data_IF_810365851618
#
_entry.id   IF_810365851618
#
_cell.length_a   1.000
_cell.length_b   1.000
_cell.length_c   1.000
_cell.angle_alpha   90.00
_cell.angle_beta   90.00
_cell.angle_gamma   90.00
#
_symmetry.space_group_name_H-M   'P 1'
#
loop_
_entity.id
_entity.type
_entity.pdbx_description
1 polymer ?
#
# COMPACT_ATOMS: atom_id res chain seq x y z
N UNK A 1 -15.04 -19.47 41.78
CA UNK A 1 -14.14 -19.67 40.56
C UNK A 1 -14.07 -19.50 39.06
N UNK A 2 -13.50 -18.39 38.58
CA UNK A 2 -13.90 -17.77 37.50
C UNK A 2 -12.88 -18.49 36.09
N UNK A 3 -13.36 -18.91 35.77
CA UNK A 3 -12.66 -20.01 33.99
C UNK A 3 -12.39 -18.49 33.48
N UNK A 4 -11.59 -18.58 33.39
CA UNK A 4 -10.32 -17.88 32.11
C UNK A 4 -11.33 -18.31 30.44
N UNK A 5 -11.59 -17.67 30.03
CA UNK A 5 -12.16 -17.36 28.32
C UNK A 5 -11.11 -16.43 28.24
N UNK A 6 -9.91 -16.89 27.83
CA UNK A 6 -8.77 -15.93 27.46
C UNK A 6 -8.05 -16.31 26.19
N UNK A 7 -7.82 -17.21 26.10
CA UNK A 7 -6.22 -17.83 24.63
C UNK A 7 -7.50 -18.07 23.23
N UNK A 8 -8.38 -19.18 23.48
CA UNK A 8 -9.38 -19.88 22.64
C UNK A 8 -10.27 -18.66 21.84
N UNK A 9 -10.53 -17.95 22.42
CA UNK A 9 -11.64 -16.87 21.53
C UNK A 9 -10.71 -15.80 20.94
N UNK A 10 -9.08 -15.25 21.51
CA UNK A 10 -8.10 -15.08 20.72
C UNK A 10 -7.42 -15.53 19.68
N UNK A 11 -7.60 -16.59 19.56
CA UNK A 11 -7.01 -17.57 18.21
C UNK A 11 -7.91 -17.84 17.05
N UNK A 12 -9.65 -17.97 17.72
CA UNK A 12 -10.67 -17.77 16.71
C UNK A 12 -10.44 -16.38 15.97
N UNK A 13 -10.54 -15.41 16.59
CA UNK A 13 -10.27 -14.19 15.93
C UNK A 13 -9.00 -14.10 15.05
N UNK A 14 -7.98 -14.77 14.96
CA UNK A 14 -6.95 -14.78 14.22
C UNK A 14 -6.77 -15.45 13.13
N UNK A 15 -7.87 -15.63 12.75
CA UNK A 15 -8.26 -16.77 11.42
C UNK A 15 -9.36 -16.27 10.09
N UNK A 16 -9.87 -14.91 10.45
CA UNK A 16 -10.89 -14.38 9.92
C UNK A 16 -9.92 -13.97 8.40
N UNK A 17 -10.33 -14.38 7.41
CA UNK A 17 -9.60 -14.02 5.86
C UNK A 17 -10.34 -12.51 5.93
N UNK A 18 -8.96 -11.50 5.07
CA UNK A 18 -8.94 -10.19 5.03
C UNK A 18 -11.00 -9.98 4.47
N UNK A 19 -11.37 -10.98 3.70
CA UNK A 19 -13.25 -10.67 3.21
C UNK A 19 -13.61 -10.78 4.41
N UNK A 20 -13.73 -11.97 5.04
CA UNK A 20 -14.29 -11.60 6.10
C UNK A 20 -14.61 -10.55 7.24
N UNK A 21 -13.19 -9.72 7.24
CA UNK A 21 -12.60 -8.55 7.96
C UNK A 21 -14.02 -7.51 6.93
N UNK A 22 -14.06 -7.47 5.77
CA UNK A 22 -14.54 -6.64 4.66
C UNK A 22 -16.05 -6.56 4.87
N UNK A 23 -16.56 -8.34 4.89
CA UNK A 23 -17.79 -7.84 4.81
C UNK A 23 -18.75 -7.80 5.77
N UNK A 24 -18.18 -7.73 7.07
CA UNK A 24 -18.24 -7.65 7.98
C UNK A 24 -18.60 -5.58 8.36
N UNK A 25 -18.15 -4.99 7.12
CA UNK A 25 -18.44 -3.59 6.82
C UNK A 25 -18.86 -3.26 5.99
N UNK A 26 -19.96 -4.23 4.75
CA UNK A 26 -20.08 -4.36 3.98
C UNK A 26 -21.13 -3.08 3.64
N UNK A 27 -22.07 -2.90 5.18
CA UNK A 27 -23.45 -1.93 4.76
C UNK A 27 -22.64 -0.38 4.72
N UNK A 28 -21.23 -0.10 5.54
CA UNK A 28 -20.77 1.02 5.53
C UNK A 28 -19.69 1.48 4.41
N UNK A 29 -19.45 0.19 3.85
CA UNK A 29 -19.07 0.77 2.10
C UNK A 29 -19.78 0.84 1.06
N UNK A 30 -21.35 0.37 1.25
CA UNK A 30 -22.43 0.69 0.53
C UNK A 30 -23.08 1.61 0.82
N UNK A 31 -23.34 2.27 1.57
CA UNK A 31 -24.27 3.25 2.07
C UNK A 31 -23.51 4.21 2.96
N UNK A 32 -22.49 4.25 3.06
CA UNK A 32 -21.22 4.81 4.40
C UNK A 32 -20.21 5.65 3.26
N UNK A 33 -19.79 6.73 4.64
CA UNK A 33 -18.87 7.41 4.03
C UNK A 33 -17.34 6.60 3.16
N UNK A 34 -17.24 6.52 2.42
CA UNK A 34 -15.65 5.89 1.99
C UNK A 34 -14.54 6.59 2.04
N UNK A 35 -13.76 6.58 2.61
CA UNK A 35 -12.48 7.81 2.45
C UNK A 35 -11.70 7.63 0.82
N UNK A 36 -11.06 8.29 1.03
CA UNK A 36 -10.09 8.35 -0.28
C UNK A 36 -8.84 8.53 -0.11
N UNK A 37 -7.76 7.28 -0.77
CA UNK A 37 -6.46 7.56 -0.33
C UNK A 37 -5.62 7.76 -1.65
N UNK A 38 -4.24 8.14 -1.87
CA UNK A 38 -3.53 8.32 -3.05
C UNK A 38 -2.26 7.11 -3.07
N UNK A 39 -1.25 6.24 -3.36
CA UNK A 39 -0.63 5.26 -3.28
C UNK A 39 0.18 5.40 -4.43
N UNK A 40 1.43 5.06 -4.07
CA UNK A 40 2.79 5.18 -5.21
C UNK A 40 3.02 3.63 -5.15
N UNK A 41 3.01 3.08 -5.94
CA UNK A 41 3.86 1.93 -6.83
C UNK A 41 5.11 2.04 -7.01
N UNK A 42 5.78 2.11 -6.15
CA UNK A 42 7.56 2.59 -6.58
C UNK A 42 8.25 1.68 -7.45
N UNK A 43 8.69 2.40 -8.47
CA UNK A 43 9.62 0.78 -8.88
C UNK A 43 10.57 1.71 -9.28
N UNK A 44 12.15 0.48 -9.51
CA UNK A 44 12.83 1.36 -10.31
C UNK A 44 13.62 -0.06 -11.22
N UNK A 45 14.01 0.12 -12.08
CA UNK A 45 15.10 -0.98 -13.40
C UNK A 45 16.16 -1.06 -12.48
N UNK A 46 16.74 -2.42 -12.60
CA UNK A 46 17.98 -2.84 -12.40
C UNK A 46 18.62 -3.12 -13.25
N UNK A 47 20.04 -2.60 -13.20
CA UNK A 47 20.62 -2.16 -14.72
C UNK A 47 21.18 -3.48 -15.16
N UNK A 48 21.19 -4.72 -14.04
CA UNK A 48 22.04 -5.98 -14.48
C UNK A 48 20.19 -6.89 -14.79
N UNK A 49 20.12 -7.39 -15.59
CA UNK A 49 18.70 -7.98 -15.67
C UNK A 49 17.27 -7.65 -16.39
N UNK A 50 16.56 -8.33 -16.49
CA UNK A 50 15.11 -8.08 -16.85
C UNK A 50 14.13 -7.57 -15.95
N UNK A 51 14.95 -7.68 -14.77
CA UNK A 51 13.50 -7.55 -13.24
C UNK A 51 13.91 -5.98 -12.94
N UNK A 52 12.49 -6.18 -12.32
CA UNK A 52 12.21 -4.85 -11.60
C UNK A 52 12.04 -4.52 -10.14
N UNK A 53 12.53 -4.08 -9.35
CA UNK A 53 12.19 -3.69 -7.92
C UNK A 53 11.44 -2.75 -7.31
N UNK A 54 10.34 -3.05 -6.45
CA UNK A 54 9.26 -2.37 -6.06
C UNK A 54 9.76 -1.91 -4.51
N UNK A 55 9.07 -0.66 -4.09
CA UNK A 55 9.69 -0.40 -2.86
C UNK A 55 8.28 -0.78 -1.95
N UNK A 56 8.50 -1.22 -0.52
CA UNK A 56 7.71 -1.63 0.22
C UNK A 56 8.33 -0.85 1.51
N UNK A 57 7.08 -0.28 2.15
CA UNK A 57 7.36 0.72 3.51
C UNK A 57 6.39 -0.13 4.70
N UNK A 58 6.81 -0.12 5.89
CA UNK A 58 5.85 -0.80 6.55
C UNK A 58 4.98 0.64 7.50
N UNK A 59 3.70 0.39 7.71
CA UNK A 59 2.58 1.25 8.31
C UNK A 59 3.24 1.36 9.71
N UNK A 60 2.78 2.66 10.01
CA UNK A 60 3.55 3.58 11.46
C UNK A 60 2.91 2.67 12.59
N UNK A 61 1.81 2.33 12.71
CA UNK A 61 0.71 2.10 13.83
C UNK A 61 0.70 0.04 13.62
N UNK A 62 0.90 -0.27 13.16
CA UNK A 62 1.20 -1.57 12.65
C UNK A 62 1.94 -2.58 12.33
N UNK A 63 2.77 -1.78 11.93
CA UNK A 63 4.01 -2.60 11.00
C UNK A 63 3.86 -3.43 9.73
N UNK A 64 2.78 -2.92 9.88
CA UNK A 64 2.52 -4.05 8.44
C UNK A 64 3.14 -3.37 6.62
N UNK A 65 3.57 -4.74 6.16
CA UNK A 65 3.99 -3.58 4.61
C UNK A 65 2.83 -3.53 3.94
N UNK A 66 3.12 -1.98 3.15
CA UNK A 66 2.58 -1.61 2.84
C UNK A 66 2.85 -0.82 1.11
N UNK A 67 2.36 -0.14 0.23
CA UNK A 67 2.95 0.91 -0.60
C UNK A 67 2.75 2.06 0.04
N UNK A 68 3.75 3.27 -0.29
CA UNK A 68 3.15 4.60 0.55
C UNK A 68 1.93 5.41 -0.28
N UNK A 69 1.40 5.73 0.88
CA UNK A 69 -0.04 6.23 0.79
C UNK A 69 -0.75 7.13 1.71
N UNK A 70 -1.40 8.20 1.26
CA UNK A 70 -1.93 8.73 1.96
C UNK A 70 -3.04 10.28 1.61
N UNK A 71 -3.53 11.10 2.43
CA UNK A 71 -4.91 11.27 2.28
C UNK A 71 -4.57 12.63 1.12
N UNK A 72 -6.16 13.32 0.65
CA UNK A 72 -6.20 14.02 -0.63
C UNK A 72 -5.32 15.22 0.04
N UNK A 73 -4.84 16.19 -0.67
CA UNK A 73 -4.55 17.62 0.04
C UNK A 73 -4.66 18.31 -1.24
N UNK A 74 -4.80 19.57 -0.21
CA UNK A 74 -5.86 20.80 -1.65
C UNK A 74 -5.29 21.10 -2.31
N UNK A 75 -5.74 21.02 -3.64
CA UNK A 75 -5.13 21.65 -4.63
C UNK A 75 -3.55 20.99 -5.40
N UNK A 76 -4.08 19.32 -5.09
CA UNK A 76 -3.36 18.65 -5.63
C UNK A 76 -3.66 17.22 -6.38
N UNK A 77 -3.47 17.02 -7.07
CA UNK A 77 -4.06 15.67 -8.16
C UNK A 77 -3.95 14.48 -7.70
N UNK A 78 -4.44 13.39 -7.58
CA UNK A 78 -4.44 12.08 -6.92
C UNK A 78 -2.42 11.44 -7.38
N UNK A 79 -1.88 12.00 -8.10
CA UNK A 79 -0.93 11.44 -9.03
C UNK A 79 0.17 11.75 -8.24
N UNK A 80 0.01 13.39 -8.07
CA UNK A 80 0.68 14.32 -7.35
C UNK A 80 0.71 13.68 -5.66
N UNK A 81 -0.29 13.48 -4.98
CA UNK A 81 -0.35 13.26 -3.72
C UNK A 81 0.44 11.93 -3.24
N UNK A 82 -0.02 10.75 -4.33
CA UNK A 82 1.06 9.74 -4.64
C UNK A 82 2.48 9.78 -4.43
N UNK A 83 3.06 10.88 -5.33
CA UNK A 83 4.43 11.14 -5.43
C UNK A 83 5.20 11.76 -3.88
N UNK A 84 4.30 12.94 -3.53
CA UNK A 84 4.24 13.60 -2.47
C UNK A 84 4.90 12.18 -1.18
N UNK A 85 3.83 11.47 -0.90
CA UNK A 85 3.79 10.28 -0.15
C UNK A 85 5.08 9.34 0.00
N UNK A 86 5.26 8.88 -1.44
CA UNK A 86 6.53 8.57 -1.91
C UNK A 86 7.99 9.30 -1.53
N UNK A 87 8.10 10.47 -1.40
CA UNK A 87 9.09 11.16 -0.77
C UNK A 87 8.79 11.10 0.27
N UNK A 88 7.68 11.26 1.28
CA UNK A 88 7.67 11.69 2.70
C UNK A 88 8.11 10.02 3.17
N UNK A 89 7.58 9.02 2.90
CA UNK A 89 7.68 7.79 3.99
C UNK A 89 8.45 6.88 3.61
N UNK A 90 9.21 7.00 2.26
CA UNK A 90 9.89 6.34 1.83
C UNK A 90 11.50 6.95 1.15
N UNK A 91 11.25 8.05 1.15
CA UNK A 91 12.58 9.02 0.67
C UNK A 91 12.92 8.59 -0.54
N UNK A 92 11.94 8.83 -1.60
CA UNK A 92 12.09 8.13 -2.90
C UNK A 92 11.25 9.41 -4.04
N UNK A 93 11.82 9.89 -5.31
CA UNK A 93 11.18 10.66 -5.87
C UNK A 93 11.08 10.02 -7.86
N UNK A 94 10.88 10.52 -8.16
CA UNK A 94 10.81 10.36 -9.71
C UNK A 94 9.51 10.17 -10.57
N UNK A 95 9.64 9.65 -11.42
CA UNK A 95 8.31 9.71 -12.78
C UNK A 95 6.94 9.27 -12.58
N UNK A 96 6.20 10.11 -12.39
CA UNK A 96 4.76 9.82 -11.48
C UNK A 96 3.71 9.42 -12.88
N UNK A 97 3.35 8.50 -13.07
CA UNK A 97 2.22 7.83 -14.37
C UNK A 97 0.66 9.06 -13.56
N UNK A 98 0.12 9.41 -14.65
CA UNK A 98 -0.91 10.64 -14.12
C UNK A 98 -2.37 9.52 -13.93
N UNK A 99 -2.13 8.36 -14.88
CA UNK A 99 -3.34 7.64 -15.08
C UNK A 99 -3.45 6.66 -13.89
N UNK A 100 -4.43 6.65 -13.20
CA UNK A 100 -4.43 5.55 -12.05
C UNK A 100 -4.01 3.67 -12.55
N UNK A 101 -3.13 3.07 -11.92
CA UNK A 101 -3.01 1.81 -12.39
C UNK A 101 -3.96 1.07 -11.43
N UNK A 102 -4.57 1.48 -10.57
CA UNK A 102 -5.38 -0.06 -10.26
C UNK A 102 -6.17 1.18 -8.87
N UNK A 103 -7.26 0.15 -8.24
CA UNK A 103 -7.66 0.35 -7.12
C UNK A 103 -7.82 -0.78 -6.28
N UNK A 104 -7.72 -0.50 -4.56
CA UNK A 104 -8.03 -1.53 -3.85
C UNK A 104 -8.61 -0.59 -2.70
N UNK A 105 -9.61 -1.61 -1.97
CA UNK A 105 -9.94 -1.34 -0.27
C UNK A 105 -9.21 -1.96 0.74
N UNK A 106 -9.46 -1.40 1.79
CA UNK A 106 -8.78 -1.54 3.45
C UNK A 106 -9.70 -1.13 4.09
N UNK A 107 -9.72 -1.48 5.51
CA UNK A 107 -10.38 -1.05 6.49
C UNK A 107 -8.75 -0.08 7.12
N UNK A 108 -9.36 1.26 7.85
CA UNK A 108 -8.46 1.99 8.14
C UNK A 108 -9.30 2.30 9.58
N UNK A 109 -8.51 1.35 10.56
CA UNK A 109 -8.46 1.77 12.09
C UNK A 109 -8.47 3.68 11.97
N UNK A 110 -9.17 4.13 12.91
CA UNK A 110 -9.38 5.56 13.55
C UNK A 110 -9.19 5.37 14.66
N UNK A 111 -8.18 6.79 15.07
CA UNK A 111 -7.96 6.84 16.49
C UNK A 111 -8.74 6.33 17.70
N UNK A 112 -10.13 6.77 17.38
CA UNK A 112 -10.77 6.19 18.43
C UNK A 112 -11.21 4.81 18.65
N UNK A 113 -10.93 4.20 17.51
CA UNK A 113 -10.91 2.18 17.51
C UNK A 113 -11.28 2.24 16.72
N UNK A 114 -12.99 2.81 16.10
CA UNK A 114 -13.57 2.82 14.63
C UNK A 114 -12.59 2.33 13.72
N UNK A 115 -13.20 1.32 12.45
CA UNK A 115 -12.79 1.31 11.57
C UNK A 115 -13.64 1.37 10.32
N UNK A 116 -13.07 2.30 9.30
CA UNK A 116 -13.79 3.01 8.13
C UNK A 116 -13.16 2.23 6.95
N UNK A 117 -14.15 2.50 6.29
CA UNK A 117 -13.37 1.72 4.32
C UNK A 117 -13.09 2.95 3.85
N UNK A 118 -11.55 2.32 3.28
CA UNK A 118 -10.84 3.29 2.10
C UNK A 118 -10.30 2.42 1.28
N UNK A 119 -10.80 3.62 -0.16
CA UNK A 119 -10.23 3.34 -1.25
C UNK A 119 -9.22 4.04 -1.75
N UNK A 120 -7.98 2.88 -1.80
CA UNK A 120 -7.28 3.63 -1.96
C UNK A 120 -6.75 3.31 -3.85
N UNK A 121 -6.14 4.57 -4.73
CA UNK A 121 -5.91 4.77 -5.80
C UNK A 121 -3.93 4.45 -6.28
N UNK A 122 -3.90 3.73 -6.96
CA UNK A 122 -2.32 3.42 -7.20
C UNK A 122 -2.18 4.32 -8.44
N UNK A 123 -0.90 4.66 -8.17
CA UNK A 123 -0.25 5.31 -9.59
C UNK A 123 1.36 4.64 -9.43
N UNK A 124 1.63 4.29 -10.55
CA UNK A 124 3.26 3.88 -10.90
C UNK A 124 4.07 5.34 -10.55
N UNK A 125 5.37 4.73 -9.92
CA UNK A 125 6.15 5.88 -10.17
C UNK A 125 7.62 5.00 -10.14
N UNK A 126 8.04 6.08 -11.69
CA UNK A 126 9.64 5.18 -12.14
C UNK A 126 10.48 5.79 -10.72
N UNK A 127 11.47 5.23 -10.23
CA UNK A 127 12.03 5.79 -9.24
C UNK A 127 13.58 6.21 -9.82
N UNK A 128 13.62 7.77 -9.94
CA UNK A 128 15.16 7.91 -10.55
C UNK A 128 15.93 8.95 -9.08
N UNK A 129 15.36 8.70 -7.99
CA UNK A 129 16.52 9.50 -6.53
C UNK A 129 15.81 8.50 -5.56
N UNK A 130 16.69 8.21 -4.59
CA UNK A 130 16.21 8.17 -3.34
C UNK A 130 17.18 8.90 -2.57
N UNK A 131 17.03 9.91 -1.56
CA UNK A 131 17.17 10.30 -0.57
C UNK A 131 17.66 9.88 0.53
N UNK A 132 18.63 10.19 1.11
CA UNK A 132 18.84 10.11 2.77
C UNK A 132 18.27 10.77 3.51
N UNK A 133 18.25 12.02 4.11
CA UNK A 133 17.30 12.74 4.66
C UNK A 133 16.15 13.02 3.88
N UNK A 134 14.54 13.09 4.59
CA UNK A 134 13.28 12.75 4.25
C UNK A 134 12.28 13.28 5.64
N UNK A 135 11.07 13.45 5.44
CA UNK A 135 10.67 13.89 6.30
C UNK A 135 10.49 13.22 7.30
N UNK A 136 10.09 11.33 6.92
CA UNK A 136 9.69 10.39 7.88
C UNK A 136 10.72 9.15 8.15
N UNK A 137 12.04 9.89 7.60
CA UNK A 137 13.30 8.82 8.21
C UNK A 137 13.39 8.36 9.29
N UNK A 138 13.40 7.12 9.79
CA UNK A 138 13.45 6.41 10.77
C UNK A 138 12.06 6.09 11.66
N UNK A 139 11.17 6.35 11.00
CA UNK A 139 9.77 6.31 11.23
C UNK A 139 9.39 4.73 10.43
N UNK A 140 9.36 4.32 9.50
CA UNK A 140 9.36 2.94 9.02
C UNK A 140 10.57 2.11 8.26
N UNK A 141 10.36 1.10 8.21
CA UNK A 141 11.45 0.29 7.77
C UNK A 141 11.13 0.41 5.95
N UNK A 142 11.46 0.53 5.17
CA UNK A 142 11.61 0.70 3.97
C UNK A 142 12.95 -0.60 2.81
N UNK A 143 12.11 -1.16 2.08
CA UNK A 143 12.80 -2.15 1.59
C UNK A 143 12.55 -2.22 0.40
N UNK A 144 13.71 -1.96 -0.72
CA UNK A 144 13.47 -2.58 -1.89
C UNK A 144 13.41 -4.14 -2.62
N UNK A 145 12.57 -4.67 -3.14
CA UNK A 145 12.09 -6.05 -2.88
C UNK A 145 11.54 -6.50 -4.36
N UNK A 146 11.57 -7.65 -5.01
CA UNK A 146 10.98 -8.23 -6.08
C UNK A 146 9.35 -7.59 -6.12
N UNK A 147 8.98 -7.87 -7.24
CA UNK A 147 7.41 -7.54 -7.00
C UNK A 147 6.61 -8.68 -6.86
N UNK A 148 7.23 -10.09 -7.11
CA UNK A 148 6.65 -11.10 -6.57
C UNK A 148 6.73 -11.19 -4.45
N UNK A 149 7.82 -11.12 -4.09
CA UNK A 149 7.71 -10.75 -2.75
C UNK A 149 7.46 -9.53 -1.65
N UNK A 150 7.38 -8.56 -2.67
CA UNK A 150 6.22 -7.10 -1.81
C UNK A 150 5.03 -7.85 -1.98
N UNK A 151 4.54 -8.85 -3.56
CA UNK A 151 3.00 -9.38 -2.99
C UNK A 151 2.90 -10.54 -2.30
N UNK A 152 3.79 -11.16 -1.43
CA UNK A 152 3.55 -11.77 -0.49
C UNK A 152 3.65 -11.31 0.63
N UNK A 153 4.43 -10.29 0.99
CA UNK A 153 4.16 -9.08 2.16
C UNK A 153 2.65 -8.40 2.48
N UNK A 154 2.59 -8.21 1.27
CA UNK A 154 0.98 -7.34 1.69
C UNK A 154 -0.14 -8.10 2.28
N UNK A 155 -1.33 -7.56 3.03
CA UNK A 155 -2.28 -8.34 2.95
C UNK A 155 -3.93 -8.28 2.57
N UNK A 156 -3.80 -7.07 1.79
CA UNK A 156 -5.12 -7.13 0.67
C UNK A 156 -4.84 -7.58 -1.05
N UNK A 157 -5.60 -8.51 -0.61
CA UNK A 157 -5.67 -9.44 -1.83
C UNK A 157 -5.53 -8.92 -3.50
N UNK A 158 -6.44 -7.47 -3.40
CA UNK A 158 -6.37 -6.62 -4.46
C UNK A 158 -5.18 -5.86 -4.45
N UNK A 159 -4.50 -5.75 -3.56
CA UNK A 159 -3.02 -5.33 -4.05
C UNK A 159 -2.52 -6.41 -4.16
N UNK A 160 -1.81 -7.32 -3.69
CA UNK A 160 -1.21 -8.70 -4.17
C UNK A 160 -1.57 -8.88 -5.69
N UNK A 161 -2.65 -8.57 -6.26
CA UNK A 161 -3.04 -8.69 -7.62
C UNK A 161 -2.34 -7.31 -8.24
N UNK A 162 -2.60 -6.29 -7.97
CA UNK A 162 -2.12 -5.07 -8.47
C UNK A 162 -0.49 -5.30 -8.68
N UNK A 163 -0.11 -5.62 -7.42
CA UNK A 163 1.32 -5.46 -7.37
C UNK A 163 2.23 -6.40 -8.78
N UNK A 164 1.30 -7.97 -8.86
CA UNK A 164 1.90 -8.91 -9.77
C UNK A 164 1.80 -8.35 -11.40
N UNK A 165 0.64 -7.54 -11.15
CA UNK A 165 0.40 -7.11 -12.47
C UNK A 165 1.19 -5.96 -13.01
N UNK A 166 1.66 -5.37 -11.81
CA UNK A 166 2.72 -4.04 -12.23
C UNK A 166 4.22 -4.21 -12.33
N UNK A 167 4.36 -5.58 -12.03
CA UNK A 167 5.25 -6.46 -12.06
C UNK A 167 5.51 -6.58 -13.80
N UNK A 168 4.54 -7.06 -14.19
CA UNK A 168 3.97 -7.56 -15.37
C UNK A 168 4.24 -6.52 -16.43
N UNK A 169 3.88 -5.25 -16.60
CA UNK A 169 3.63 -4.15 -16.93
C UNK A 169 5.03 -3.51 -17.10
N UNK A 170 5.55 -3.34 -16.04
CA UNK A 170 7.03 -2.83 -15.67
C UNK A 170 8.42 -3.25 -17.12
N UNK A 171 8.09 -5.09 -16.92
CA UNK A 171 9.16 -5.60 -17.57
C UNK A 171 8.07 -5.62 -19.27
N UNK A 172 7.45 -5.93 -19.38
CA UNK A 172 7.16 -5.14 -20.68
C UNK A 172 7.40 -4.24 -21.50
N UNK A 173 7.40 -3.11 -20.63
CA UNK A 173 8.05 -1.76 -21.16
C UNK A 173 9.51 -1.68 -21.52
N UNK A 174 9.94 -2.54 -21.20
CA UNK A 174 11.37 -2.58 -21.36
C UNK A 174 11.44 -3.69 -22.40
N UNK A 175 11.14 -4.24 -22.69
CA UNK A 175 11.11 -4.87 -24.41
C UNK A 175 10.68 -4.11 -25.76
N UNK A 176 10.13 -3.17 -25.50
CA UNK A 176 9.70 -2.12 -26.54
C UNK A 176 10.45 -0.79 -26.60
N UNK A 177 11.46 -0.81 -26.36
CA UNK A 177 12.46 0.23 -26.62
C UNK A 177 13.61 -0.68 -27.21
#
# INVERSE_FOLDING_TARGET
MAFSLSAQQKALRRSESFLSELASHADELLHGQVHEQYAAICYRKVPEGDDAEMLVVTSRESGRWVVPKGWPIKGKKPHEVAAIEAYEEAGVRGKVKKKPFGYFTYLKQLADGSRVPCIVQLHLLEVDQTLQDFPERGQRRVEWVSFIEAANRVREPELKGLLLAAGRKVRKAKGKK
#
